data_IF_297932251473
#
_entry.id   IF_297932251473
#
_cell.length_a   1.000
_cell.length_b   1.000
_cell.length_c   1.000
_cell.angle_alpha   90.00
_cell.angle_beta   90.00
_cell.angle_gamma   90.00
#
_symmetry.space_group_name_H-M   'P 1'
#
loop_
_entity.id
_entity.type
_entity.pdbx_description
1 polymer ?
#
# COMPACT_ATOMS: atom_id res chain seq x y z
N UNK A 1 20.79 11.12 -27.10
CA UNK A 1 20.26 10.11 -26.60
C UNK A 1 20.75 10.00 -25.19
N UNK A 2 20.56 10.28 -23.97
CA UNK A 2 21.26 9.93 -22.81
C UNK A 2 20.91 8.32 -22.34
N UNK A 3 22.10 7.78 -22.24
CA UNK A 3 22.12 6.01 -22.00
C UNK A 3 21.42 5.97 -20.78
N UNK A 4 21.31 6.37 -19.67
CA UNK A 4 20.74 6.04 -18.53
C UNK A 4 18.81 6.59 -18.87
N UNK A 5 18.62 7.03 -19.56
CA UNK A 5 16.93 6.90 -19.72
C UNK A 5 16.56 6.03 -20.71
N UNK A 6 17.07 5.51 -21.69
CA UNK A 6 17.00 4.38 -21.95
C UNK A 6 16.84 2.85 -20.78
N UNK A 7 17.74 2.67 -20.41
CA UNK A 7 18.12 1.99 -19.39
C UNK A 7 17.07 2.00 -18.86
N UNK A 8 16.56 2.77 -18.35
CA UNK A 8 15.37 3.37 -16.95
C UNK A 8 13.66 2.51 -18.05
N UNK A 9 14.10 3.32 -19.11
CA UNK A 9 12.52 3.05 -20.02
C UNK A 9 12.65 1.41 -20.34
N UNK A 10 13.57 0.81 -20.60
CA UNK A 10 14.07 -0.48 -20.68
C UNK A 10 12.83 -1.40 -18.90
N UNK A 11 13.56 -1.00 -18.17
CA UNK A 11 13.24 -1.50 -16.75
C UNK A 11 11.85 -1.27 -16.46
N UNK A 12 11.29 -0.16 -16.78
CA UNK A 12 9.78 0.04 -16.35
C UNK A 12 9.17 -0.49 -17.63
N UNK A 13 9.44 -0.97 -18.83
CA UNK A 13 8.21 -1.67 -19.68
C UNK A 13 9.06 -3.32 -18.90
N UNK A 14 9.62 -3.54 -18.85
CA UNK A 14 10.31 -5.29 -18.19
C UNK A 14 8.94 -5.03 -16.74
N UNK A 15 8.57 -4.41 -16.29
CA UNK A 15 8.06 -4.42 -14.71
C UNK A 15 6.70 -3.82 -15.18
N UNK A 16 6.42 -3.18 -16.48
CA UNK A 16 5.32 -3.33 -16.78
C UNK A 16 4.46 -4.80 -17.11
N UNK A 17 5.08 -5.07 -18.37
CA UNK A 17 5.07 -6.70 -18.64
C UNK A 17 4.98 -7.63 -17.52
N UNK A 18 5.57 -7.72 -16.34
CA UNK A 18 5.20 -8.28 -14.99
C UNK A 18 3.98 -8.04 -14.61
N UNK A 19 3.32 -6.97 -14.43
CA UNK A 19 2.17 -6.67 -14.12
C UNK A 19 1.02 -6.94 -15.22
N UNK A 20 1.17 -6.86 -16.24
CA UNK A 20 0.41 -7.59 -17.08
C UNK A 20 0.18 -9.43 -17.04
N UNK A 21 1.47 -9.60 -16.96
CA UNK A 21 1.84 -11.06 -16.45
C UNK A 21 0.79 -11.72 -15.42
N UNK A 22 1.44 -11.03 -14.44
CA UNK A 22 1.36 -11.28 -12.64
C UNK A 22 -0.11 -10.98 -13.05
N UNK A 23 -0.66 -9.92 -12.85
CA UNK A 23 -1.87 -9.01 -12.57
C UNK A 23 -2.87 -8.39 -13.82
N UNK A 24 -2.57 -8.97 -14.50
CA UNK A 24 -3.99 -8.23 -16.01
C UNK A 24 -5.07 -9.41 -15.76
N UNK A 25 -6.30 -8.78 -16.08
CA UNK A 25 -7.16 -9.74 -16.07
C UNK A 25 -6.48 -10.82 -16.79
N UNK A 26 -7.49 -11.88 -17.16
CA UNK A 26 -7.00 -12.70 -18.22
C UNK A 26 -7.83 -12.26 -19.64
N UNK A 27 -7.08 -12.22 -20.94
CA UNK A 27 -7.54 -12.07 -22.22
C UNK A 27 -8.71 -12.14 -22.46
N UNK A 28 -9.38 -11.29 -22.64
CA UNK A 28 -11.02 -11.13 -22.76
C UNK A 28 -12.00 -10.83 -21.83
N UNK A 29 -11.82 -10.87 -20.67
CA UNK A 29 -12.40 -10.33 -20.21
C UNK A 29 -12.70 -8.55 -19.66
N UNK A 30 -13.92 -8.16 -20.18
CA UNK A 30 -13.61 -6.85 -19.75
C UNK A 30 -13.65 -6.46 -18.13
N UNK A 31 -13.00 -5.43 -18.19
CA UNK A 31 -13.14 -4.83 -17.15
C UNK A 31 -14.63 -4.55 -16.12
N UNK A 32 -14.51 -5.72 -15.70
CA UNK A 32 -16.14 -5.39 -14.66
C UNK A 32 -15.93 -7.29 -14.49
N UNK A 33 -14.76 -7.69 -13.24
CA UNK A 33 -15.33 -8.77 -12.80
C UNK A 33 -16.32 -8.26 -11.66
N UNK A 34 -16.78 -9.04 -11.57
CA UNK A 34 -18.78 -8.86 -10.91
C UNK A 34 -18.40 -8.38 -9.18
N UNK A 35 -17.11 -8.30 -8.63
CA UNK A 35 -17.30 -8.25 -7.19
C UNK A 35 -16.57 -6.84 -6.84
N UNK A 36 -16.92 -5.81 -6.41
CA UNK A 36 -16.12 -4.76 -5.79
C UNK A 36 -15.08 -5.43 -4.76
N UNK A 37 -13.95 -4.85 -4.90
CA UNK A 37 -13.25 -5.22 -3.25
C UNK A 37 -14.01 -4.83 -2.65
N UNK A 38 -13.48 -5.74 -0.94
CA UNK A 38 -13.63 -4.86 0.08
C UNK A 38 -12.91 -3.28 0.31
N UNK A 39 -13.57 -1.78 0.62
CA UNK A 39 -13.42 -0.66 0.48
C UNK A 39 -14.11 0.06 1.75
N UNK A 40 -12.99 0.65 2.36
CA UNK A 40 -13.06 1.17 3.41
C UNK A 40 -12.64 2.87 2.81
N UNK A 41 -13.76 3.85 3.07
CA UNK A 41 -13.48 5.48 2.81
C UNK A 41 -13.39 5.86 4.21
N UNK A 42 -12.39 6.53 4.47
CA UNK A 42 -12.47 7.33 5.06
C UNK A 42 -13.01 8.57 4.77
N UNK A 43 -13.72 8.85 6.44
CA UNK A 43 -14.98 10.04 6.28
C UNK A 43 -14.29 10.95 7.38
N UNK A 44 -13.95 10.99 8.58
CA UNK A 44 -13.05 11.73 9.58
C UNK A 44 -11.95 11.67 10.10
N UNK A 45 -10.84 12.68 10.35
CA UNK A 45 -9.30 11.94 10.95
C UNK A 45 -8.60 11.79 9.72
N UNK A 46 -7.51 11.73 10.29
CA UNK A 46 -6.39 11.02 9.26
C UNK A 46 -5.94 9.94 8.79
N UNK A 47 -6.92 8.94 8.96
CA UNK A 47 -6.31 7.13 9.33
C UNK A 47 -6.64 6.60 8.27
N UNK A 48 -5.71 7.21 6.92
CA UNK A 48 -5.33 6.71 5.65
C UNK A 48 -4.61 5.55 5.13
N UNK A 49 -3.77 5.28 6.87
CA UNK A 49 -2.95 4.32 6.65
C UNK A 49 -3.57 2.83 7.27
N UNK A 50 -4.45 3.05 7.74
CA UNK A 50 -4.93 2.05 8.67
C UNK A 50 -5.89 1.76 7.47
N UNK A 51 -6.86 2.80 6.90
CA UNK A 51 -7.84 2.54 5.76
C UNK A 51 -7.55 1.90 4.77
N UNK A 52 -6.06 2.18 4.04
CA UNK A 52 -5.17 1.80 2.97
C UNK A 52 -4.91 0.12 3.62
N UNK A 53 -4.55 -0.19 4.82
CA UNK A 53 -4.01 -1.64 5.03
C UNK A 53 -5.18 -2.72 5.05
N UNK A 54 -7.02 -2.11 5.88
CA UNK A 54 -7.57 -2.59 5.63
C UNK A 54 -8.42 -3.17 4.02
N UNK A 55 -8.03 -2.15 3.33
CA UNK A 55 -8.55 -2.01 1.84
C UNK A 55 -7.02 -3.13 1.49
N UNK A 56 -6.34 -3.15 1.78
CA UNK A 56 -5.01 -4.37 1.20
C UNK A 56 -5.43 -5.50 1.63
N UNK A 57 -6.06 -5.47 2.63
CA UNK A 57 -5.66 -7.23 3.51
C UNK A 57 -7.45 -7.62 3.13
N UNK A 58 -8.27 -6.93 2.75
CA UNK A 58 -10.07 -7.22 2.34
C UNK A 58 -10.73 -7.12 3.32
N UNK A 59 -10.87 -6.60 4.53
CA UNK A 59 -11.46 -6.91 6.02
C UNK A 59 -10.90 -5.42 6.67
N UNK A 60 -12.05 -5.31 8.13
CA UNK A 60 -11.58 -4.65 9.31
C UNK A 60 -10.64 -5.27 10.20
N UNK A 61 -9.56 -5.75 9.30
CA UNK A 61 -8.79 -6.42 10.47
C UNK A 61 -7.35 -5.43 11.39
N UNK A 62 -7.48 -4.57 10.74
CA UNK A 62 -7.17 -3.14 11.53
C UNK A 62 -7.69 -1.76 12.09
N UNK A 63 -7.96 -1.72 13.49
CA UNK A 63 -8.46 -0.64 13.87
C UNK A 63 -7.65 0.63 14.39
N UNK A 64 -7.87 1.68 14.84
CA UNK A 64 -7.33 2.59 15.66
C UNK A 64 -6.55 2.51 17.22
N UNK A 65 -7.05 1.23 17.85
CA UNK A 65 -6.49 0.37 19.13
C UNK A 65 -5.59 -0.38 18.54
N UNK A 66 -5.74 -0.85 17.72
CA UNK A 66 -4.44 -1.75 17.18
C UNK A 66 -3.28 -1.19 16.82
N UNK A 67 -3.50 0.24 15.63
CA UNK A 67 -2.70 0.97 15.55
C UNK A 67 -1.57 1.39 16.69
N UNK A 68 -2.52 1.91 17.81
CA UNK A 68 -2.04 2.72 18.88
C UNK A 68 -0.87 1.63 19.82
N UNK A 69 -1.48 0.17 19.57
CA UNK A 69 -0.67 -0.88 20.52
C UNK A 69 0.41 -1.29 19.77
N UNK A 70 0.20 -1.41 18.42
CA UNK A 70 1.65 -1.49 17.76
C UNK A 70 2.63 -0.69 18.07
N UNK A 71 2.06 0.92 17.83
CA UNK A 71 3.07 1.56 18.32
C UNK A 71 4.03 1.58 19.05
N UNK A 72 2.94 1.31 20.53
CA UNK A 72 3.45 0.97 22.18
C UNK A 72 4.51 -0.03 21.90
N UNK A 73 4.34 -1.31 21.13
CA UNK A 73 4.83 -2.10 21.34
C UNK A 73 6.42 -2.14 20.29
N UNK A 74 6.63 -1.48 19.20
CA UNK A 74 7.37 -0.94 18.37
C UNK A 74 8.66 0.10 19.14
N UNK A 75 7.70 1.14 20.01
CA UNK A 75 8.93 1.78 21.08
C UNK A 75 9.60 0.70 21.86
N UNK A 76 8.72 0.26 22.99
CA UNK A 76 9.18 -0.72 23.58
C UNK A 76 10.17 -1.72 22.76
N UNK A 77 10.20 -2.65 21.88
CA UNK A 77 11.19 -3.18 21.60
C UNK A 77 12.54 -2.31 20.87
N UNK A 78 12.26 -0.79 20.70
CA UNK A 78 13.79 -0.20 20.41
C UNK A 78 13.87 0.59 21.86
N UNK A 79 13.63 0.27 22.91
CA UNK A 79 14.01 0.71 23.87
C UNK A 79 13.31 2.07 24.21
N UNK A 80 12.32 2.54 23.56
CA UNK A 80 12.09 3.98 23.83
C UNK A 80 11.09 4.10 24.65
N UNK A 81 10.60 5.46 25.07
CA UNK A 81 9.19 5.45 26.40
C UNK A 81 7.90 5.97 25.31
N UNK A 82 6.75 6.19 25.84
CA UNK A 82 5.60 6.34 25.30
C UNK A 82 5.39 7.71 25.48
N UNK A 83 6.11 8.26 25.25
CA UNK A 83 6.22 10.16 25.13
C UNK A 83 6.10 10.49 23.93
N UNK A 84 6.53 11.54 23.66
CA UNK A 84 6.77 12.46 22.62
C UNK A 84 7.02 11.43 20.75
N UNK A 85 7.92 10.30 21.72
CA UNK A 85 8.52 9.45 19.97
C UNK A 85 6.93 9.04 19.72
N UNK A 86 6.03 8.74 20.50
CA UNK A 86 4.46 8.08 20.68
C UNK A 86 3.97 9.21 19.75
N UNK A 87 3.88 10.01 19.97
CA UNK A 87 3.66 11.10 18.62
C UNK A 87 4.18 11.69 17.09
N UNK A 88 5.23 11.20 17.31
CA UNK A 88 5.97 10.80 16.07
C UNK A 88 5.45 9.52 14.84
N UNK A 89 4.82 8.58 15.94
CA UNK A 89 4.19 7.40 14.99
C UNK A 89 3.16 7.34 14.97
N UNK A 90 2.16 7.69 15.88
CA UNK A 90 0.93 8.24 15.86
C UNK A 90 0.48 9.88 16.16
N UNK A 91 0.06 10.23 15.22
CA UNK A 91 -0.36 11.79 15.19
C UNK A 91 -1.85 11.63 15.97
N UNK A 92 -2.37 12.80 16.74
CA UNK A 92 -3.63 13.02 17.03
C UNK A 92 -4.88 13.13 16.84
N UNK A 93 -4.96 12.73 15.15
CA UNK A 93 -5.97 12.88 14.52
C UNK A 93 -5.87 11.39 13.50
N UNK A 94 -5.19 11.03 13.64
CA UNK A 94 -4.53 9.22 13.33
C UNK A 94 -4.02 9.26 11.50
N UNK A 95 -2.84 10.52 11.56
CA UNK A 95 -1.42 10.07 10.98
C UNK A 95 -0.71 9.13 11.37
N UNK A 96 -0.23 8.09 10.43
CA UNK A 96 0.54 7.00 10.97
C UNK A 96 1.66 7.23 10.59
N UNK A 97 2.79 6.67 10.72
CA UNK A 97 4.11 6.63 10.16
C UNK A 97 4.18 5.31 9.64
N UNK A 98 5.10 5.21 8.67
CA UNK A 98 5.37 3.84 7.81
C UNK A 98 6.04 2.76 9.16
N UNK A 99 6.46 3.33 10.26
CA UNK A 99 6.97 2.39 11.30
C UNK A 99 5.70 1.80 11.97
N UNK A 100 4.69 2.69 12.19
CA UNK A 100 3.33 1.94 12.77
C UNK A 100 2.49 1.14 12.17
N UNK A 101 2.84 1.61 10.66
CA UNK A 101 1.57 0.89 9.35
C UNK A 101 2.72 -0.58 9.62
N UNK A 102 4.25 -1.00 9.56
CA UNK A 102 5.09 -1.69 9.50
C UNK A 102 4.76 -2.90 10.60
N UNK A 103 4.64 -2.14 12.01
CA UNK A 103 4.54 -2.75 13.53
C UNK A 103 2.83 -3.61 13.03
N UNK A 104 2.19 -3.04 12.94
CA UNK A 104 0.87 -3.27 12.73
C UNK A 104 0.18 -4.45 11.87
N UNK A 105 1.18 -4.42 10.71
CA UNK A 105 1.24 -5.64 10.00
C UNK A 105 1.79 -6.72 10.13
N UNK A 106 3.09 -6.72 10.75
CA UNK A 106 3.60 -7.68 11.40
C UNK A 106 2.97 -8.32 12.48
N UNK A 107 1.92 -7.83 13.46
CA UNK A 107 1.08 -8.33 14.37
C UNK A 107 -0.33 -9.01 13.71
N UNK A 108 -0.41 -8.49 12.62
CA UNK A 108 -1.53 -9.44 11.77
C UNK A 108 -0.86 -10.49 10.76
N UNK A 109 0.30 -10.69 10.60
CA UNK A 109 0.93 -11.91 10.25
C UNK A 109 1.32 -11.41 8.75
N UNK A 110 1.49 -10.60 8.38
CA UNK A 110 2.32 -10.04 7.03
C UNK A 110 3.36 -9.01 7.45
N UNK A 111 3.87 -8.70 6.30
CA UNK A 111 5.13 -8.03 6.30
C UNK A 111 5.59 -7.04 5.68
N UNK A 112 5.71 -5.84 5.25
CA UNK A 112 5.73 -4.44 4.46
C UNK A 112 7.68 -4.62 4.15
N UNK A 113 7.39 -4.42 2.57
CA UNK A 113 8.88 -4.32 1.85
C UNK A 113 9.33 -3.12 1.54
N UNK A 114 10.28 -2.79 2.21
CA UNK A 114 10.68 -1.59 2.21
C UNK A 114 11.76 -1.35 1.25
N UNK A 115 12.05 -2.53 0.39
CA UNK A 115 12.96 -2.41 -1.09
C UNK A 115 11.66 -1.91 -2.15
N UNK A 116 12.34 -1.22 -3.29
CA UNK A 116 11.64 -0.80 -4.59
C UNK A 116 10.73 -1.86 -4.86
N UNK A 117 9.55 -1.73 -5.13
CA UNK A 117 8.86 -2.75 -6.24
C UNK A 117 9.30 -3.34 -7.27
N UNK A 118 9.84 -5.10 -7.35
CA UNK A 118 10.18 -5.53 -8.23
C UNK A 118 9.22 -6.76 -8.60
N UNK A 119 9.64 -7.58 -9.87
CA UNK A 119 8.86 -8.06 -10.23
C UNK A 119 8.21 -9.67 -9.79
N UNK A 120 9.80 -9.76 -8.47
CA UNK A 120 9.33 -10.83 -7.19
C UNK A 120 8.28 -10.38 -6.06
N UNK A 121 8.11 -8.85 -6.73
CA UNK A 121 7.05 -8.51 -5.20
C UNK A 121 6.23 -8.57 -5.54
N UNK A 122 5.85 -8.47 -7.00
CA UNK A 122 4.62 -9.04 -7.90
C UNK A 122 3.74 -10.23 -7.50
N UNK A 123 4.10 -11.30 -7.30
CA UNK A 123 3.99 -12.91 -7.17
C UNK A 123 3.63 -13.04 -5.97
N UNK A 124 4.33 -12.46 -4.67
CA UNK A 124 3.90 -12.43 -3.56
C UNK A 124 3.35 -11.49 -2.59
N UNK A 125 3.26 -10.73 -3.58
CA UNK A 125 2.21 -9.08 -2.80
C UNK A 125 1.06 -9.79 -3.03
N UNK A 126 0.22 -9.48 -1.31
CA UNK A 126 -1.21 -9.06 -1.42
C UNK A 126 -2.00 -7.87 -1.88
N UNK A 127 -0.87 -6.60 -1.60
CA UNK A 127 -1.68 -5.69 -2.20
C UNK A 127 0.17 -4.47 -2.14
N UNK A 128 0.01 -3.81 -3.20
CA UNK A 128 0.92 -2.76 -2.35
C UNK A 128 0.29 -1.18 -2.03
N UNK A 129 1.22 -0.40 -0.82
CA UNK A 129 1.07 0.30 -0.13
C UNK A 129 1.79 1.98 -0.67
N UNK A 130 1.30 2.55 -1.04
CA UNK A 130 1.95 3.87 -1.65
C UNK A 130 1.85 4.78 -0.81
N UNK A 131 2.84 6.01 -0.51
CA UNK A 131 2.85 6.93 0.28
C UNK A 131 3.40 8.43 -1.12
N UNK A 132 1.77 8.96 -0.82
CA UNK A 132 1.73 10.40 -1.53
C UNK A 132 2.10 11.49 -0.37
N UNK A 133 3.07 12.24 -0.91
CA UNK A 133 3.58 13.77 -0.09
C UNK A 133 2.48 14.47 -0.94
N UNK A 134 1.07 15.03 0.01
CA UNK A 134 0.48 16.56 -0.70
C UNK A 134 1.62 17.33 -0.79
N UNK A 135 1.12 18.37 -2.37
CA UNK A 135 2.24 19.06 -2.49
C UNK A 135 1.65 20.63 -2.07
N UNK A 136 1.19 20.76 -1.29
CA UNK A 136 0.34 22.13 -1.04
C UNK A 136 0.26 22.46 0.42
N UNK A 137 -0.02 21.28 0.97
CA UNK A 137 -0.57 20.95 2.97
C UNK A 137 0.64 20.32 3.47
N UNK A 138 1.45 19.43 3.37
CA UNK A 138 2.67 19.10 3.72
C UNK A 138 1.31 17.37 4.15
N UNK A 139 0.39 17.50 3.78
CA UNK A 139 -0.48 16.11 4.45
C UNK A 139 0.19 14.89 3.52
N UNK A 140 0.17 14.02 4.31
CA UNK A 140 1.00 12.82 4.46
C UNK A 140 -0.36 11.69 3.66
N UNK A 141 -0.45 11.37 2.35
CA UNK A 141 -2.21 10.26 2.47
C UNK A 141 -1.41 8.60 1.64
N UNK A 142 -1.55 8.00 2.01
CA UNK A 142 -1.95 6.43 1.71
C UNK A 142 -2.54 5.87 1.19
N UNK A 143 -2.30 5.04 -0.33
CA UNK A 143 -3.00 4.52 -1.05
C UNK A 143 -2.77 3.32 -1.24
N UNK A 144 -4.18 2.56 -1.10
CA UNK A 144 -4.09 0.92 -1.41
C UNK A 144 -3.93 0.57 -3.19
N UNK A 145 -3.16 -0.32 -2.85
CA UNK A 145 -3.20 -1.13 -4.64
C UNK A 145 -3.75 -2.70 -4.35
N UNK A 146 -4.71 -2.99 -5.14
CA UNK A 146 -4.99 -4.34 -4.69
C UNK A 146 -5.08 -5.15 -6.13
N UNK A 147 -5.01 -6.49 -6.71
CA UNK A 147 -5.39 -7.11 -7.52
C UNK A 147 -6.37 -8.09 -6.85
N UNK A 148 -7.76 -8.01 -6.84
CA UNK A 148 -8.75 -9.00 -6.85
C UNK A 148 -9.51 -8.97 -8.01
N UNK A 149 -10.58 -10.47 -8.00
CA UNK A 149 -11.44 -10.20 -8.83
C UNK A 149 -11.03 -10.33 -10.14
N UNK A 150 -9.67 -10.49 -11.06
CA UNK A 150 -9.56 -10.48 -11.96
C UNK A 150 -9.00 -9.12 -12.47
N UNK A 151 -8.99 -7.72 -11.85
CA UNK A 151 -9.14 -6.73 -11.82
C UNK A 151 -7.69 -5.95 -10.62
N UNK A 152 -7.31 -4.69 -11.10
CA UNK A 152 -6.51 -4.09 -10.68
C UNK A 152 -7.18 -2.95 -9.95
N UNK A 153 -7.34 -2.69 -8.87
CA UNK A 153 -7.55 -1.47 -8.22
C UNK A 153 -7.13 -0.72 -7.37
N UNK A 154 -7.14 0.46 -7.82
CA UNK A 154 -6.94 1.50 -6.63
C UNK A 154 -8.05 1.91 -5.81
N UNK A 155 -7.71 1.64 -4.81
CA UNK A 155 -8.19 2.13 -2.89
C UNK A 155 -8.07 2.87 -2.12
N UNK A 156 -8.00 4.35 -2.77
CA UNK A 156 -7.71 5.43 -2.21
C UNK A 156 -8.87 5.77 -0.92
N UNK A 157 -8.68 5.66 0.04
CA UNK A 157 -9.77 5.98 0.93
C UNK A 157 -10.55 7.05 1.14
N UNK A 158 -9.80 8.36 0.07
CA UNK A 158 -10.62 9.55 0.10
C UNK A 158 -11.55 9.53 -0.88
N UNK A 159 -11.67 8.58 -1.83
CA UNK A 159 -12.19 8.38 -2.80
C UNK A 159 -13.75 8.09 -2.62
N UNK A 160 -15.20 8.32 -3.29
CA UNK A 160 -16.18 7.84 -3.02
C UNK A 160 -16.08 5.87 -3.36
N UNK A 161 -15.45 5.63 -4.00
CA UNK A 161 -15.67 4.15 -4.53
C UNK A 161 -14.17 3.72 -4.82
N UNK A 162 -14.15 2.13 -5.01
CA UNK A 162 -12.95 2.08 -5.20
C UNK A 162 -12.94 1.91 -7.12
N UNK A 163 -11.68 2.48 -7.83
CA UNK A 163 -11.16 2.93 -8.89
C UNK A 163 -10.64 1.52 -9.35
N UNK A 164 -11.16 0.98 -10.45
CA UNK A 164 -10.52 -0.06 -11.27
C UNK A 164 -9.20 0.41 -12.26
N UNK A 165 -8.06 0.37 -12.35
CA UNK A 165 -6.67 0.80 -13.12
C UNK A 165 -6.40 0.07 -13.90
N UNK A 166 -5.34 0.18 -14.94
CA UNK A 166 -4.89 -0.76 -16.06
C UNK A 166 -3.33 -1.05 -15.28
N UNK A 167 -2.95 -1.89 -16.13
CA UNK A 167 -1.21 -2.48 -15.49
C UNK A 167 -0.41 -0.93 -16.15
N UNK A 168 -0.73 -0.70 -16.82
CA UNK A 168 0.07 1.01 -17.57
C UNK A 168 0.19 2.16 -16.32
N UNK A 169 -1.21 2.33 -16.06
CA UNK A 169 -1.47 3.04 -14.57
C UNK A 169 -0.70 3.01 -13.51
N UNK A 170 -0.79 1.61 -12.92
CA UNK A 170 -0.18 0.78 -11.66
C UNK A 170 1.46 0.65 -12.15
N UNK A 171 2.02 0.72 -13.46
CA UNK A 171 3.37 0.88 -13.44
C UNK A 171 3.45 2.21 -13.19
N UNK A 172 3.11 2.97 -13.84
CA UNK A 172 3.61 4.50 -13.72
C UNK A 172 3.33 4.88 -12.17
N UNK A 173 2.37 4.86 -11.80
CA UNK A 173 2.07 4.98 -10.03
C UNK A 173 3.11 4.19 -9.17
N UNK A 174 3.63 3.42 -8.84
CA UNK A 174 5.06 2.54 -8.97
C UNK A 174 6.08 2.74 -9.04
N UNK A 175 6.10 3.77 -10.31
CA UNK A 175 7.83 4.19 -10.56
C UNK A 175 7.54 5.70 -10.12
N UNK A 176 6.66 6.41 -10.47
CA UNK A 176 6.89 7.79 -10.13
C UNK A 176 6.39 7.81 -7.98
N UNK A 177 6.24 7.30 -7.36
CA UNK A 177 5.85 7.10 -5.66
C UNK A 177 6.36 6.13 -5.31
N UNK A 178 7.08 6.47 -3.88
CA UNK A 178 7.47 5.80 -3.25
C UNK A 178 6.32 4.80 -2.52
N UNK A 179 6.12 3.37 -2.82
CA UNK A 179 5.74 2.31 -2.88
C UNK A 179 6.17 1.02 -2.33
N UNK A 180 5.43 0.45 -1.23
CA UNK A 180 5.71 -0.93 -0.45
C UNK A 180 4.86 -2.01 -1.05
N UNK A 181 5.68 -3.14 -1.23
CA UNK A 181 4.71 -4.64 -1.20
C UNK A 181 4.30 -4.58 0.19
N UNK A 182 3.10 -5.03 0.41
CA UNK A 182 2.62 -5.86 1.76
C UNK A 182 2.71 -7.54 1.00
N UNK A 183 3.27 -8.51 1.97
CA UNK A 183 3.41 -9.73 1.37
C UNK A 183 3.04 -10.30 3.23
N UNK A 184 2.88 -11.70 2.79
CA UNK A 184 3.47 -12.80 3.66
C UNK A 184 4.74 -13.09 4.05
N UNK A 185 4.56 -13.32 5.26
CA UNK A 185 6.00 -13.53 5.74
C UNK A 185 6.18 -14.89 4.67
N UNK A 186 7.58 -14.60 4.54
CA UNK A 186 8.14 -16.24 4.00
C UNK A 186 7.42 -17.25 5.10
N UNK A 187 7.08 -18.68 4.90
CA UNK A 187 7.27 -19.36 5.83
C UNK A 187 8.80 -20.29 5.80
N UNK A 188 9.59 -19.53 6.86
CA UNK A 188 11.09 -19.93 7.09
C UNK A 188 10.80 -21.40 7.38
#
# INVERSE_FOLDING_TARGET
>A
MDAGESVRQSLLKEFEDSIKDIWAPPAGQKLGGSEEPFFQRQQRGRHCGMHALNNILGGNFVTPTDMMEAAKAYLSEQGHGTGDELEDLVEKDGNYSIEALASVLRDKGYSLDLSEPAATSLERAKGFLQHRPESTTGSHHWIAYRYCAGAIWRLDSLMERPEQITPEELAKELSENRTFAIQRPAHG
#
